data_IF_445604472382
#
_entry.id   IF_445604472382
#
_cell.length_a   1.000
_cell.length_b   1.000
_cell.length_c   1.000
_cell.angle_alpha   90.00
_cell.angle_beta   90.00
_cell.angle_gamma   90.00
#
_symmetry.space_group_name_H-M   'P 1'
#
loop_
_entity.id
_entity.type
_entity.pdbx_description
1 polymer ?
#
# COMPACT_ATOMS: atom_id res chain seq x y z
N UNK A 1 8.47 0.07 -2.23
CA UNK A 1 9.18 -1.16 -2.66
C UNK A 1 9.57 -1.27 -3.87
N UNK A 2 11.24 -1.18 -3.62
CA UNK A 2 12.16 -0.91 -4.37
C UNK A 2 11.70 -2.63 -5.67
N UNK A 3 11.05 -3.22 -5.84
CA UNK A 3 10.86 -4.18 -6.47
C UNK A 3 10.32 -3.79 -7.81
N UNK A 4 9.50 -3.34 -7.95
CA UNK A 4 8.76 -2.66 -9.17
C UNK A 4 9.67 -1.64 -9.97
N UNK A 5 10.13 -0.90 -9.68
CA UNK A 5 11.66 -0.76 -10.36
C UNK A 5 12.83 -1.85 -10.97
N UNK A 6 13.02 -2.58 -10.10
CA UNK A 6 13.80 -3.29 -10.36
C UNK A 6 13.38 -4.37 -11.41
N UNK A 7 11.83 -4.96 -11.58
CA UNK A 7 11.31 -5.64 -12.30
C UNK A 7 10.97 -5.48 -13.54
N UNK A 8 10.34 -3.72 -13.74
CA UNK A 8 10.69 -3.00 -14.79
C UNK A 8 11.87 -3.11 -15.61
N UNK A 9 13.26 -3.19 -14.93
CA UNK A 9 14.34 -3.31 -15.16
C UNK A 9 14.77 -4.55 -16.18
N UNK A 10 14.44 -5.06 -15.73
CA UNK A 10 14.36 -6.90 -16.14
C UNK A 10 13.30 -6.88 -17.24
N UNK A 11 13.03 -5.53 -17.58
CA UNK A 11 11.06 -5.64 -18.87
C UNK A 11 10.33 -6.99 -19.09
N UNK A 12 10.23 -6.81 -17.48
CA UNK A 12 9.11 -7.83 -16.78
C UNK A 12 7.57 -7.45 -17.37
N UNK A 13 6.57 -7.28 -17.90
CA UNK A 13 5.47 -6.57 -18.03
C UNK A 13 4.95 -6.44 -16.89
N UNK A 14 4.82 -4.71 -16.78
CA UNK A 14 4.59 -4.15 -15.20
C UNK A 14 3.47 -4.60 -14.99
N UNK A 15 2.30 -5.40 -15.67
CA UNK A 15 1.29 -5.88 -14.95
C UNK A 15 1.46 -6.96 -13.77
N UNK A 16 2.59 -7.67 -14.36
CA UNK A 16 3.04 -8.80 -13.36
C UNK A 16 3.74 -8.32 -12.21
N UNK A 17 4.85 -6.99 -12.31
CA UNK A 17 5.86 -6.79 -11.56
C UNK A 17 4.92 -5.53 -10.40
N UNK A 18 4.23 -4.73 -10.60
CA UNK A 18 3.16 -4.41 -9.71
C UNK A 18 2.27 -5.82 -9.08
N UNK A 19 1.69 -7.26 -9.66
CA UNK A 19 1.28 -7.99 -9.38
C UNK A 19 2.20 -8.99 -8.03
N UNK A 20 3.00 -9.24 -8.51
CA UNK A 20 4.19 -9.79 -7.76
C UNK A 20 4.48 -9.23 -6.63
N UNK A 21 4.81 -7.37 -6.73
CA UNK A 21 5.11 -6.86 -5.50
C UNK A 21 3.75 -6.54 -4.55
N UNK A 22 2.63 -6.58 -5.15
CA UNK A 22 1.06 -6.60 -4.05
C UNK A 22 1.65 -7.99 -3.50
N UNK A 23 1.64 -9.13 -3.97
CA UNK A 23 1.90 -10.42 -2.81
C UNK A 23 2.51 -10.30 -2.27
N UNK A 24 3.94 -9.90 -2.11
CA UNK A 24 4.85 -10.04 -1.30
C UNK A 24 4.40 -8.38 0.06
N UNK A 25 3.53 -7.70 -0.31
CA UNK A 25 2.88 -6.47 0.81
C UNK A 25 2.25 -7.19 1.55
N UNK A 26 1.24 -8.81 0.86
CA UNK A 26 0.65 -9.12 1.76
C UNK A 26 0.94 -9.73 3.64
N UNK A 27 2.17 -10.66 3.05
CA UNK A 27 2.56 -11.21 4.24
C UNK A 27 3.38 -10.03 5.15
N UNK A 28 3.77 -8.77 4.63
CA UNK A 28 4.53 -7.72 5.09
C UNK A 28 3.31 -6.97 6.25
N UNK A 29 2.02 -6.98 5.22
CA UNK A 29 0.51 -6.14 6.56
C UNK A 29 0.16 -6.89 7.50
N UNK A 30 0.35 -8.52 7.22
CA UNK A 30 -0.10 -9.55 8.28
C UNK A 30 0.80 -9.57 8.93
N UNK A 31 1.90 -9.10 8.94
CA UNK A 31 3.20 -9.55 10.35
C UNK A 31 3.28 -7.79 11.18
N UNK A 32 3.05 -6.94 10.42
CA UNK A 32 2.75 -5.60 10.73
C UNK A 32 1.53 -5.71 11.34
N UNK A 33 0.44 -5.90 11.55
CA UNK A 33 -1.00 -6.30 12.09
C UNK A 33 -0.81 -7.02 13.32
N UNK A 34 0.21 -7.85 13.18
CA UNK A 34 0.45 -8.75 14.36
C UNK A 34 1.32 -8.14 15.75
N UNK A 35 2.52 -7.39 14.75
CA UNK A 35 2.93 -6.50 15.58
C UNK A 35 2.48 -5.62 16.54
N UNK A 36 1.54 -4.82 16.15
CA UNK A 36 0.65 -3.58 16.52
C UNK A 36 -0.62 -4.34 17.40
N UNK A 37 -1.30 -5.30 16.90
CA UNK A 37 -1.79 -6.53 17.72
C UNK A 37 -0.95 -6.16 19.46
N UNK A 38 0.52 -7.37 19.38
CA UNK A 38 1.20 -7.52 19.92
C UNK A 38 1.58 -6.44 21.47
N UNK A 39 2.18 -5.58 20.51
CA UNK A 39 2.27 -4.25 20.61
C UNK A 39 1.76 -3.35 21.89
N UNK A 40 0.12 -3.52 21.33
CA UNK A 40 -1.08 -2.83 21.88
C UNK A 40 -1.18 -3.74 23.84
N UNK A 41 -1.05 -4.93 23.36
CA UNK A 41 -1.60 -5.76 24.72
C UNK A 41 -0.99 -5.24 25.74
N UNK A 42 -1.80 -4.11 26.89
CA UNK A 42 -1.00 -4.44 27.81
C UNK A 42 -1.20 -2.47 28.28
N UNK A 43 -1.47 -1.73 27.08
CA UNK A 43 -1.90 -0.27 27.88
C UNK A 43 -3.48 0.00 28.08
N UNK A 44 -3.18 0.45 29.33
CA UNK A 44 -4.71 0.82 29.84
C UNK A 44 -5.09 2.39 29.50
N UNK A 45 -5.92 2.62 28.81
CA UNK A 45 -5.95 3.99 28.57
C UNK A 45 -7.04 4.15 27.06
N UNK A 46 -6.97 3.12 26.36
CA UNK A 46 -7.33 2.82 25.49
C UNK A 46 -9.10 2.69 25.28
N UNK A 47 -9.73 3.25 24.27
CA UNK A 47 -11.24 3.77 23.97
C UNK A 47 -11.89 2.30 23.85
N UNK A 48 -12.75 1.63 24.28
CA UNK A 48 -13.80 0.24 24.06
C UNK A 48 -13.88 -0.82 23.43
N UNK A 49 -13.46 -0.06 21.35
CA UNK A 49 -13.58 -0.20 20.33
C UNK A 49 -12.25 -0.62 19.98
N UNK A 50 -11.17 -0.67 20.63
CA UNK A 50 -9.51 -1.14 20.04
C UNK A 50 -9.31 -2.87 20.26
N UNK A 51 -8.47 -3.30 19.07
CA UNK A 51 -7.78 -4.36 19.31
C UNK A 51 -6.46 -4.29 19.37
N UNK A 52 -5.36 -4.23 20.85
CA UNK A 52 -4.29 -2.86 20.46
C UNK A 52 -4.61 -1.79 20.19
N UNK A 53 -3.33 -1.77 18.96
CA UNK A 53 -3.29 -0.31 18.39
C UNK A 53 -4.27 0.45 17.57
N UNK A 54 -4.97 -1.27 16.69
CA UNK A 54 -6.11 -0.82 15.86
C UNK A 54 -7.42 -0.67 16.25
N UNK A 55 -7.88 0.40 15.68
CA UNK A 55 -9.23 0.88 15.67
C UNK A 55 -10.31 0.36 15.01
N UNK A 56 -11.14 -0.53 15.84
CA UNK A 56 -12.08 -1.54 14.90
C UNK A 56 -13.19 -0.51 14.47
N UNK A 57 -13.51 0.34 14.10
CA UNK A 57 -14.40 1.04 13.56
C UNK A 57 -13.70 2.19 12.34
N UNK A 58 -12.28 2.40 12.49
CA UNK A 58 -11.43 2.75 11.52
C UNK A 58 -11.02 1.53 10.27
N UNK A 59 -11.15 0.38 10.96
CA UNK A 59 -10.47 -0.46 10.38
C UNK A 59 -11.59 -1.36 9.35
N UNK A 60 -13.07 -0.96 9.88
CA UNK A 60 -14.17 -1.80 8.85
C UNK A 60 -14.27 -0.32 7.84
N UNK A 61 -14.06 0.97 8.25
CA UNK A 61 -14.29 1.97 6.86
C UNK A 61 -13.40 1.48 6.33
N UNK A 62 -12.16 1.54 6.38
CA UNK A 62 -11.03 1.27 5.25
C UNK A 62 -10.99 0.30 4.63
N UNK A 63 -11.71 -1.04 5.18
CA UNK A 63 -11.70 -2.22 4.41
C UNK A 63 -13.12 -2.33 3.63
N UNK A 64 -13.82 -1.30 3.56
CA UNK A 64 -15.15 -1.02 2.96
C UNK A 64 -14.89 -0.22 1.67
N UNK A 65 -14.58 0.80 1.99
CA UNK A 65 -13.23 1.94 1.18
C UNK A 65 -12.55 1.29 0.39
N UNK A 66 -11.81 0.44 0.70
CA UNK A 66 -10.59 0.22 -0.35
C UNK A 66 -11.38 -1.40 -0.98
N UNK A 67 -11.97 -1.78 -0.39
CA UNK A 67 -12.89 -2.87 -1.04
C UNK A 67 -13.58 -2.46 -2.67
N UNK A 68 -14.01 -1.27 -2.20
CA UNK A 68 -14.55 -0.75 -3.47
C UNK A 68 -13.77 0.23 -4.36
N UNK A 69 -12.85 0.65 -3.84
CA UNK A 69 -12.06 1.62 -4.50
C UNK A 69 -10.81 0.41 -5.34
N UNK A 70 -10.11 -0.57 -4.64
CA UNK A 70 -9.24 -1.73 -5.20
C UNK A 70 -9.53 -1.99 -6.33
N UNK A 71 -10.90 -2.68 -6.84
CA UNK A 71 -11.30 -3.34 -8.33
C UNK A 71 -11.36 -1.89 -9.18
N UNK A 72 -11.72 -1.03 -9.15
CA UNK A 72 -12.39 -0.03 -9.84
C UNK A 72 -10.44 0.79 -10.48
N UNK A 73 -9.43 0.75 -9.54
CA UNK A 73 -8.14 1.02 -9.81
C UNK A 73 -7.52 -0.61 -10.66
N UNK A 74 -7.99 -1.44 -10.28
CA UNK A 74 -7.58 -2.44 -10.53
C UNK A 74 -7.88 -3.03 -12.73
N UNK A 75 -9.18 -2.59 -12.49
CA UNK A 75 -9.82 -2.12 -13.63
C UNK A 75 -8.71 -0.67 -14.38
N UNK A 76 -8.91 -0.25 -14.25
CA UNK A 76 -7.98 0.61 -15.05
C UNK A 76 -6.52 0.78 -15.23
N UNK A 77 -5.96 0.59 -14.56
CA UNK A 77 -4.81 -0.14 -14.34
C UNK A 77 -4.52 -1.54 -15.48
N UNK A 78 -5.70 -2.01 -15.86
CA UNK A 78 -5.58 -2.90 -16.61
C UNK A 78 -5.95 -2.52 -18.41
N UNK A 79 -6.43 -1.30 -18.34
CA UNK A 79 -6.39 -0.74 -19.59
C UNK A 79 -6.08 0.16 -20.23
N UNK A 80 -4.75 0.93 -19.83
CA UNK A 80 -3.75 1.33 -19.94
C UNK A 80 -2.75 1.10 -20.34
N UNK A 81 -2.14 1.85 -21.65
CA UNK A 81 -0.89 1.00 -22.50
C UNK A 81 0.09 1.46 -21.32
N UNK A 82 1.22 0.32 -21.48
CA UNK A 82 2.33 -0.11 -20.17
C UNK A 82 3.27 1.36 -20.26
N UNK A 83 3.33 2.44 -21.33
CA UNK A 83 4.09 3.25 -21.76
C UNK A 83 3.37 4.39 -20.63
N UNK A 84 2.39 5.01 -20.79
CA UNK A 84 1.45 5.66 -20.06
C UNK A 84 1.55 5.20 -18.39
N UNK A 85 1.37 4.05 -18.13
CA UNK A 85 1.60 3.22 -16.52
C UNK A 85 3.09 3.92 -16.31
N UNK A 86 3.96 3.89 -16.78
CA UNK A 86 5.45 4.13 -16.60
C UNK A 86 5.21 5.80 -16.08
N UNK A 87 5.08 6.30 -17.41
CA UNK A 87 5.31 7.46 -17.11
C UNK A 87 4.67 8.27 -15.66
N UNK A 88 3.11 7.95 -15.79
CA UNK A 88 2.40 8.39 -14.35
C UNK A 88 3.22 7.98 -13.21
N UNK A 89 3.56 6.46 -13.05
CA UNK A 89 4.60 5.74 -12.09
C UNK A 89 5.69 7.14 -11.46
N UNK A 90 6.39 7.23 -12.80
CA UNK A 90 7.27 7.67 -12.66
C UNK A 90 7.47 9.18 -12.20
N UNK A 91 6.31 9.96 -12.42
CA UNK A 91 5.35 11.07 -11.98
C UNK A 91 5.58 11.18 -10.78
N UNK A 92 4.84 10.37 -10.08
CA UNK A 92 4.35 9.93 -8.70
C UNK A 92 5.39 9.69 -7.56
N UNK A 93 6.69 8.99 -7.84
CA UNK A 93 7.55 8.24 -7.18
C UNK A 93 8.49 10.39 -7.04
N UNK A 94 8.51 11.28 -8.09
CA UNK A 94 8.76 12.10 -8.57
C UNK A 94 8.10 13.35 -6.99
N UNK A 95 6.97 13.73 -7.93
CA UNK A 95 6.13 14.32 -6.08
C UNK A 95 6.50 13.52 -5.23
N UNK A 96 6.26 12.32 -4.72
CA UNK A 96 6.50 11.88 -3.11
C UNK A 96 8.23 11.80 -2.62
N UNK A 97 8.71 11.60 -3.79
CA UNK A 97 10.17 12.05 -3.31
C UNK A 97 10.51 13.96 -2.63
N UNK A 98 10.17 14.97 -3.62
CA UNK A 98 10.00 16.35 -3.39
C UNK A 98 8.84 16.51 -2.13
N UNK A 99 8.16 16.02 -2.01
CA UNK A 99 7.08 15.97 -0.62
C UNK A 99 8.29 15.18 0.74
N UNK A 100 8.98 14.19 0.45
CA UNK A 100 9.53 13.53 1.37
C UNK A 100 10.56 15.08 1.67
N UNK A 101 11.17 15.51 0.82
CA UNK A 101 12.52 16.42 1.09
C UNK A 101 11.77 17.35 1.81
N UNK A 102 11.02 18.04 0.85
CA UNK A 102 10.19 19.92 2.02
C UNK A 102 9.66 19.34 3.33
N UNK A 103 9.67 17.98 3.72
CA UNK A 103 9.22 17.56 5.17
C UNK A 103 10.20 17.13 6.29
N UNK A 104 11.14 16.95 5.42
CA UNK A 104 12.31 16.83 6.15
C UNK A 104 13.28 18.20 6.55
N UNK A 105 13.15 19.18 5.50
CA UNK A 105 13.80 20.50 5.61
C UNK A 105 12.81 21.50 6.39
#
# INVERSE_FOLDING_TARGET
TLSVPFMTWCNIPMHQAVGTSAAIGFPIAVAGTVGYILGGLGKSGLPDATLGFIYIPALIGLVIFSMMTAPTGAKIAHKLPVAKLKKVFAAFLFIMATRMLFQIL
#
